data_IF_829097029738
#
_entry.id   IF_829097029738
#
_cell.length_a   1.000
_cell.length_b   1.000
_cell.length_c   1.000
_cell.angle_alpha   90.00
_cell.angle_beta   90.00
_cell.angle_gamma   90.00
#
_symmetry.space_group_name_H-M   'P 1'
#
loop_
_entity.id
_entity.type
_entity.pdbx_description
1 polymer ?
#
# COMPACT_ATOMS: atom_id res chain seq x y z
N UNK A 1 -7.13 -9.50 -5.66
CA UNK A 1 -6.73 -8.45 -5.27
C UNK A 1 -6.41 -7.51 -6.65
N UNK A 2 -6.05 -8.14 -8.23
CA UNK A 2 -5.90 -7.23 -9.13
C UNK A 2 -7.00 -6.13 -9.18
N UNK A 3 -8.22 -6.60 -9.23
CA UNK A 3 -9.28 -5.24 -9.52
C UNK A 3 -9.53 -4.67 -8.35
N UNK A 4 -9.03 -4.76 -6.84
CA UNK A 4 -8.64 -4.05 -6.00
C UNK A 4 -7.76 -2.82 -6.31
N UNK A 5 -6.53 -2.95 -6.67
CA UNK A 5 -5.50 -2.21 -7.31
C UNK A 5 -6.12 -1.19 -8.05
N UNK A 6 -6.20 -2.08 -9.20
CA UNK A 6 -6.61 -0.85 -10.43
C UNK A 6 -7.69 0.09 -9.86
N UNK A 7 -8.82 -0.20 -8.94
CA UNK A 7 -9.88 0.66 -8.55
C UNK A 7 -8.65 1.52 -7.53
N UNK A 8 -7.89 0.87 -6.46
CA UNK A 8 -7.11 2.23 -5.69
C UNK A 8 -6.14 3.05 -6.40
N UNK A 9 -5.77 2.76 -7.69
CA UNK A 9 -5.29 3.34 -8.55
C UNK A 9 -5.68 4.38 -8.87
N UNK A 10 -7.01 4.06 -9.39
CA UNK A 10 -7.92 5.10 -10.17
C UNK A 10 -8.07 5.85 -8.84
N UNK A 11 -8.47 5.45 -8.01
CA UNK A 11 -8.76 6.39 -6.65
C UNK A 11 -7.65 7.43 -6.52
N UNK A 12 -6.46 6.62 -6.09
CA UNK A 12 -5.15 7.83 -5.73
C UNK A 12 -4.57 8.56 -7.37
N UNK A 13 -5.39 7.99 -8.21
CA UNK A 13 -4.43 8.97 -9.35
C UNK A 13 -3.12 8.21 -9.75
N UNK A 14 -2.91 7.09 -9.58
CA UNK A 14 -1.44 6.33 -9.50
C UNK A 14 -1.01 5.76 -10.81
N UNK A 15 -0.64 6.50 -11.52
CA UNK A 15 -0.28 5.53 -13.40
C UNK A 15 0.90 5.02 -13.28
N UNK A 16 1.56 3.97 -13.33
CA UNK A 16 2.71 3.08 -13.67
C UNK A 16 2.76 2.52 -15.03
N UNK A 17 3.86 2.19 -15.50
CA UNK A 17 3.82 1.24 -16.78
C UNK A 17 3.79 -0.45 -16.40
N UNK A 18 4.10 -1.18 -17.47
CA UNK A 18 3.19 -2.71 -17.21
C UNK A 18 4.20 -3.30 -15.97
N UNK A 19 5.70 -3.07 -16.40
CA UNK A 19 6.49 -3.73 -15.49
C UNK A 19 6.55 -2.90 -13.81
N UNK A 20 6.47 -2.03 -13.74
CA UNK A 20 6.26 -1.14 -12.51
C UNK A 20 4.78 -1.37 -12.20
N UNK A 21 4.08 -1.54 -12.51
CA UNK A 21 2.85 -2.23 -12.50
C UNK A 21 2.51 -3.17 -11.34
N UNK A 22 3.38 -4.38 -11.84
CA UNK A 22 3.42 -5.92 -11.61
C UNK A 22 4.57 -5.53 -10.64
N UNK A 23 5.26 -4.72 -10.30
CA UNK A 23 6.24 -5.03 -9.51
C UNK A 23 5.93 -4.44 -7.86
N UNK A 24 4.87 -3.50 -7.96
CA UNK A 24 3.97 -2.45 -7.16
C UNK A 24 3.18 -3.44 -6.93
N UNK A 25 2.50 -4.15 -7.42
CA UNK A 25 1.50 -5.00 -7.11
C UNK A 25 1.48 -6.04 -5.68
N UNK A 26 2.51 -6.41 -5.57
CA UNK A 26 3.07 -7.54 -4.64
C UNK A 26 3.01 -6.59 -3.24
N UNK A 27 3.90 -5.46 -3.27
CA UNK A 27 3.90 -4.51 -2.09
C UNK A 27 1.93 -4.30 -1.53
N UNK A 28 1.27 -3.75 -2.53
CA UNK A 28 -0.43 -3.81 -2.05
C UNK A 28 -0.33 -4.64 -1.86
N UNK A 29 -0.50 -5.82 -2.50
CA UNK A 29 -1.11 -7.03 -1.96
C UNK A 29 -0.98 -7.16 -0.22
N UNK A 30 0.68 -7.07 -0.18
CA UNK A 30 0.96 -7.27 1.27
C UNK A 30 0.64 -6.20 2.35
N UNK A 31 0.24 -5.10 1.68
CA UNK A 31 0.03 -3.99 2.54
C UNK A 31 -1.85 -4.10 3.14
N UNK A 32 -2.67 -4.50 1.68
CA UNK A 32 -3.60 -4.53 1.80
C UNK A 32 -4.37 -6.13 2.67
N UNK A 33 -4.08 -7.26 2.73
CA UNK A 33 -3.72 -7.91 3.88
C UNK A 33 -3.52 -7.68 5.21
N UNK A 34 -2.51 -7.07 5.27
CA UNK A 34 -1.89 -6.39 6.94
C UNK A 34 -2.91 -5.40 6.90
N UNK A 35 -3.69 -4.56 6.27
CA UNK A 35 -4.81 -3.09 6.75
C UNK A 35 -5.70 -4.91 7.32
N UNK A 36 -6.17 -5.40 6.30
CA UNK A 36 -7.18 -6.33 6.67
C UNK A 36 -7.61 -7.53 7.88
N UNK A 37 -5.92 -7.54 8.47
CA UNK A 37 -5.95 -8.24 9.53
C UNK A 37 -5.68 -7.46 10.91
N UNK A 38 -4.94 -6.25 10.48
CA UNK A 38 -5.11 -5.19 11.60
C UNK A 38 -6.90 -4.89 11.85
N UNK A 39 -7.76 -4.21 11.08
CA UNK A 39 -8.87 -4.09 11.35
C UNK A 39 -9.68 -4.81 11.99
N UNK A 40 -9.43 -6.31 11.95
CA UNK A 40 -10.07 -7.50 12.22
C UNK A 40 -10.05 -7.73 13.88
N UNK A 41 -9.20 -7.01 14.24
CA UNK A 41 -8.90 -7.11 15.69
C UNK A 41 -9.54 -6.00 16.70
N UNK A 42 -9.74 -6.18 17.98
CA UNK A 42 -10.79 -5.81 18.61
C UNK A 42 -10.35 -4.84 19.48
N UNK A 43 -8.77 -4.72 19.52
CA UNK A 43 -8.19 -3.97 20.60
C UNK A 43 -7.16 -3.01 20.12
N UNK A 44 -7.69 -2.47 19.03
CA UNK A 44 -7.22 -1.32 18.19
C UNK A 44 -7.68 -0.12 18.47
N UNK A 45 -7.67 1.22 18.77
CA UNK A 45 -8.73 2.55 18.85
C UNK A 45 -8.56 3.62 17.41
N UNK A 46 -7.98 2.58 16.49
CA UNK A 46 -8.03 3.18 15.13
C UNK A 46 -8.05 2.20 13.95
N UNK A 47 -8.35 2.78 13.11
CA UNK A 47 -8.27 1.75 11.52
C UNK A 47 -7.41 2.04 10.60
N UNK A 48 -6.67 0.89 10.18
CA UNK A 48 -5.98 1.78 8.72
C UNK A 48 -6.96 1.54 7.37
N UNK A 49 -6.27 1.68 6.46
CA UNK A 49 -6.99 2.84 5.18
C UNK A 49 -6.06 2.38 4.01
N UNK A 50 -6.40 1.85 2.72
CA UNK A 50 -5.51 2.00 1.90
C UNK A 50 -4.78 3.35 1.14
N UNK A 51 -3.97 3.85 1.97
CA UNK A 51 -3.58 5.09 1.59
C UNK A 51 -3.04 5.46 0.48
N UNK A 52 -2.42 6.57 -0.25
CA UNK A 52 -1.91 6.51 -1.28
C UNK A 52 -0.27 6.01 -1.49
N UNK A 53 0.22 5.85 -0.19
CA UNK A 53 1.37 4.82 -0.27
C UNK A 53 1.10 3.37 -0.33
N UNK A 54 0.12 3.00 -0.41
CA UNK A 54 0.10 1.19 0.01
C UNK A 54 0.09 0.29 -1.39
N UNK A 55 1.35 1.31 -2.06
CA UNK A 55 1.95 0.12 -3.07
C UNK A 55 3.26 0.14 -2.79
N UNK A 56 4.06 0.54 -1.69
CA UNK A 56 5.03 0.95 -1.24
C UNK A 56 5.48 -0.09 -0.31
N UNK A 57 6.46 -0.66 -0.19
CA UNK A 57 7.47 -1.76 1.24
C UNK A 57 7.38 -0.22 1.97
N UNK A 58 7.97 -0.62 2.85
CA UNK A 58 8.29 0.10 4.53
C UNK A 58 9.55 0.95 4.17
N UNK A 59 10.31 -0.02 3.64
CA UNK A 59 11.65 0.01 3.39
C UNK A 59 11.75 1.55 2.04
N UNK A 60 10.77 1.76 0.94
CA UNK A 60 10.88 2.10 0.16
C UNK A 60 9.87 3.48 0.61
N UNK A 61 8.87 3.39 1.35
CA UNK A 61 8.34 4.45 2.40
C UNK A 61 9.26 5.09 2.80
N UNK A 62 10.61 4.68 4.25
CA UNK A 62 11.29 5.24 5.09
C UNK A 62 11.82 6.33 4.13
N UNK A 63 13.29 5.47 3.11
CA UNK A 63 13.87 6.34 2.18
C UNK A 63 13.53 6.99 1.56
N UNK A 64 12.04 7.10 0.72
CA UNK A 64 11.73 8.68 0.36
C UNK A 64 11.10 9.46 0.99
N UNK A 65 10.26 9.38 1.69
CA UNK A 65 9.17 10.30 2.39
C UNK A 65 9.40 10.67 4.09
N UNK A 66 10.82 9.82 4.52
CA UNK A 66 10.93 10.13 6.23
C UNK A 66 12.43 11.03 6.46
N UNK A 67 13.28 11.09 5.34
CA UNK A 67 14.64 11.68 5.85
C UNK A 67 15.62 10.98 6.53
N UNK A 68 15.00 9.75 6.64
CA UNK A 68 15.63 8.73 7.97
C UNK A 68 16.87 7.84 6.65
N UNK A 69 17.89 8.63 6.46
CA UNK A 69 18.85 7.58 5.81
C UNK A 69 19.33 6.50 6.19
N UNK A 70 18.98 5.28 6.37
CA UNK A 70 19.80 4.16 6.26
C UNK A 70 21.01 4.08 6.51
#
# INVERSE_FOLDING_TARGET
MWNLYERWQRYHNVSLDLNEKQRRFKAFMDNAIYIHRFNKRNDTTYKLGLTEFADLTDDEFVSTYTGLLE
#
